data_IF_592259876186
#
_entry.id   IF_592259876186
#
_cell.length_a   1.000
_cell.length_b   1.000
_cell.length_c   1.000
_cell.angle_alpha   90.00
_cell.angle_beta   90.00
_cell.angle_gamma   90.00
#
_symmetry.space_group_name_H-M   'P 1'
#
loop_
_entity.id
_entity.type
_entity.pdbx_description
1 polymer ?
#
# COMPACT_ATOMS: atom_id res chain seq x y z
N UNK A 1 -1.88 -11.73 -7.90
CA UNK A 1 -0.28 -12.00 -7.68
C UNK A 1 -0.25 -12.08 -6.28
N UNK A 2 0.92 -12.94 -6.38
CA UNK A 2 1.57 -13.60 -4.95
C UNK A 2 2.70 -12.21 -4.47
N UNK A 3 3.06 -12.73 -2.76
CA UNK A 3 3.46 -11.62 -1.89
C UNK A 3 4.90 -10.93 -3.04
N UNK A 4 5.76 -12.44 -3.48
CA UNK A 4 6.32 -11.99 -4.12
C UNK A 4 6.60 -11.25 -5.81
N UNK A 5 5.43 -11.34 -6.06
CA UNK A 5 5.27 -10.51 -7.64
C UNK A 5 4.43 -9.40 -7.51
N UNK A 6 4.48 -8.44 -6.65
CA UNK A 6 3.82 -6.86 -6.48
C UNK A 6 4.23 -6.49 -5.74
N UNK A 7 4.80 -5.03 -5.91
CA UNK A 7 4.75 -4.10 -4.58
C UNK A 7 4.01 -3.99 -3.98
N UNK A 8 4.04 -3.33 -2.58
CA UNK A 8 2.82 -2.90 -1.60
C UNK A 8 3.12 -2.72 0.00
N UNK A 9 2.77 -3.18 0.64
CA UNK A 9 3.23 -2.88 2.11
C UNK A 9 2.45 -3.77 2.78
N UNK A 10 2.72 -4.45 4.06
CA UNK A 10 2.40 -5.17 5.18
C UNK A 10 2.82 -4.32 6.50
N UNK A 11 1.65 -4.72 7.13
CA UNK A 11 2.32 -4.57 8.80
C UNK A 11 2.26 -6.25 9.04
N UNK A 12 3.02 -5.99 10.37
CA UNK A 12 3.66 -7.57 10.17
C UNK A 12 2.72 -7.75 12.07
N UNK A 13 3.26 -8.70 12.66
CA UNK A 13 2.54 -9.46 14.10
C UNK A 13 3.54 -8.34 15.27
N UNK A 14 4.58 -7.51 15.23
CA UNK A 14 5.13 -6.46 15.74
C UNK A 14 4.33 -4.93 15.35
N UNK A 15 3.47 -5.42 14.55
CA UNK A 15 2.35 -3.85 13.88
C UNK A 15 3.75 -3.18 13.10
N UNK A 16 4.48 -3.37 12.54
CA UNK A 16 5.38 -2.84 12.30
C UNK A 16 4.95 -2.16 10.26
N UNK A 17 4.89 -1.59 10.07
CA UNK A 17 4.63 -1.45 8.74
C UNK A 17 5.59 -1.06 7.39
N UNK A 18 5.54 -2.02 7.00
CA UNK A 18 7.10 -2.22 5.76
C UNK A 18 6.47 -2.67 4.58
N UNK A 19 7.71 -1.47 3.82
CA UNK A 19 7.49 -2.26 2.01
C UNK A 19 7.58 -3.16 1.80
N UNK A 20 7.08 -3.71 0.79
CA UNK A 20 7.21 -5.11 0.26
C UNK A 20 7.60 -4.66 -1.33
N UNK A 21 8.52 -5.51 -2.02
CA UNK A 21 8.81 -5.12 -3.12
C UNK A 21 9.03 -6.42 -4.00
N UNK A 22 8.37 -6.67 -5.42
CA UNK A 22 8.26 -7.13 -5.93
C UNK A 22 9.62 -7.85 -6.38
N UNK A 23 10.06 -8.90 -6.17
CA UNK A 23 11.52 -9.84 -6.39
C UNK A 23 11.31 -10.70 -7.57
N UNK A 24 9.70 -11.28 -8.10
CA UNK A 24 9.70 -11.81 -9.73
C UNK A 24 8.62 -11.72 -10.25
N UNK A 25 9.18 -11.76 -11.70
CA UNK A 25 7.86 -11.16 -12.50
C UNK A 25 6.50 -12.27 -12.56
N UNK A 26 5.34 -11.63 -12.44
CA UNK A 26 4.14 -11.94 -12.43
C UNK A 26 4.12 -13.12 -13.50
N UNK A 27 3.35 -14.38 -13.19
CA UNK A 27 2.75 -15.35 -13.58
C UNK A 27 1.66 -15.26 -14.82
N UNK A 28 2.28 -15.22 -16.03
CA UNK A 28 0.85 -15.66 -16.93
C UNK A 28 0.73 -13.70 -17.14
N UNK A 29 -0.82 -13.59 -17.09
CA UNK A 29 -1.66 -12.47 -17.06
C UNK A 29 -1.63 -11.97 -16.03
N UNK A 30 -1.34 -12.69 -14.45
CA UNK A 30 -1.69 -12.46 -13.15
C UNK A 30 -1.43 -10.51 -12.98
N UNK A 31 -2.29 -10.33 -12.06
CA UNK A 31 -2.67 -8.66 -12.11
C UNK A 31 -2.31 -8.61 -10.41
N UNK A 32 -1.61 -7.02 -9.89
CA UNK A 32 -2.29 -7.04 -8.39
C UNK A 32 -3.13 -7.15 -7.82
N UNK A 33 -3.42 -7.41 -6.57
CA UNK A 33 -5.53 -7.46 -6.18
C UNK A 33 -5.43 -6.03 -6.27
N UNK A 34 -4.90 -4.25 -5.64
CA UNK A 34 -5.53 -3.68 -6.19
C UNK A 34 -5.60 -3.07 -7.73
N UNK A 35 -5.35 -3.63 -8.59
CA UNK A 35 -5.45 -3.67 -9.68
C UNK A 35 -7.03 -3.99 -10.13
N UNK A 36 -6.73 -5.36 -9.54
CA UNK A 36 -8.10 -6.12 -9.93
C UNK A 36 -9.19 -5.58 -9.11
N UNK A 37 -9.17 -5.18 -8.06
CA UNK A 37 -10.36 -4.39 -7.24
C UNK A 37 -10.96 -2.92 -7.91
N UNK A 38 -10.01 -2.07 -8.42
CA UNK A 38 -9.87 -1.21 -9.12
C UNK A 38 -10.53 -1.20 -10.08
N UNK A 39 -10.64 -2.23 -10.96
CA UNK A 39 -11.21 -2.39 -12.38
C UNK A 39 -12.56 -2.91 -11.94
N UNK A 40 -12.80 -3.61 -11.09
CA UNK A 40 -14.13 -3.93 -11.13
C UNK A 40 -15.17 -2.65 -10.52
N UNK A 41 -14.31 -1.94 -9.75
CA UNK A 41 -15.03 -0.67 -9.00
C UNK A 41 -15.35 0.52 -10.46
N UNK A 42 -14.20 0.66 -11.54
CA UNK A 42 -14.18 1.46 -12.41
C UNK A 42 -15.42 0.95 -13.07
N UNK A 43 -15.55 -0.45 -13.95
CA UNK A 43 -16.97 -1.07 -14.69
C UNK A 43 -17.83 -1.19 -14.02
N UNK A 44 -18.07 -0.56 -12.59
CA UNK A 44 -19.63 -0.44 -12.01
C UNK A 44 -19.81 1.09 -11.80
N UNK A 45 -19.00 1.90 -11.87
CA UNK A 45 -19.16 3.18 -12.72
C UNK A 45 -18.99 3.97 -11.07
N UNK A 46 -18.06 3.08 -10.39
CA UNK A 46 -17.65 3.99 -8.96
C UNK A 46 -16.52 4.62 -8.92
N UNK A 47 -16.26 6.10 -8.82
CA UNK A 47 -15.29 6.74 -8.94
C UNK A 47 -14.13 6.55 -8.09
N UNK A 48 -13.11 7.13 -7.91
CA UNK A 48 -12.20 7.45 -7.22
C UNK A 48 -11.11 6.31 -6.94
N UNK A 49 -11.09 5.09 -8.06
CA UNK A 49 -10.20 3.72 -8.12
C UNK A 49 -9.51 3.94 -9.40
N UNK A 50 -8.96 5.43 -9.64
CA UNK A 50 -8.05 5.52 -10.86
C UNK A 50 -6.71 5.42 -10.31
N UNK A 51 -6.29 4.42 -9.31
CA UNK A 51 -5.40 4.39 -9.34
C UNK A 51 -3.69 3.67 -9.88
N UNK A 52 -3.16 4.09 -10.24
CA UNK A 52 -1.69 3.60 -10.89
C UNK A 52 -0.89 2.70 -10.68
N UNK A 53 -0.51 2.75 -9.14
CA UNK A 53 0.48 1.87 -8.17
C UNK A 53 -0.37 1.93 -7.14
N UNK A 54 1.26 0.68 -6.44
CA UNK A 54 0.73 0.45 -5.18
C UNK A 54 0.96 1.53 -4.27
N UNK A 55 1.46 2.64 -4.53
CA UNK A 55 1.56 3.70 -4.09
C UNK A 55 0.73 4.70 -3.76
N UNK A 56 -0.29 5.18 -4.80
CA UNK A 56 -1.35 5.36 -4.84
C UNK A 56 -2.61 4.93 -3.77
N UNK A 57 -2.53 3.44 -3.60
CA UNK A 57 -3.60 2.92 -2.83
C UNK A 57 -3.00 3.28 -1.55
N UNK A 58 -1.79 2.88 -0.85
CA UNK A 58 -0.98 3.26 0.10
C UNK A 58 -1.57 4.65 0.77
N UNK A 59 -1.03 5.90 -0.38
CA UNK A 59 -1.58 6.91 0.18
C UNK A 59 -2.56 7.39 0.73
N UNK A 60 -3.64 6.53 -0.23
CA UNK A 60 -5.12 6.81 0.08
C UNK A 60 -5.33 6.20 1.59
N UNK A 61 -4.95 4.97 1.56
CA UNK A 61 -5.14 4.32 2.89
C UNK A 61 -4.93 5.24 4.36
N UNK A 62 -3.24 6.16 3.89
CA UNK A 62 -3.11 6.99 5.17
C UNK A 62 -3.99 7.98 4.90
N UNK A 63 -4.81 8.53 4.30
CA UNK A 63 -5.37 9.68 4.04
C UNK A 63 -7.02 9.27 4.85
N UNK A 64 -7.11 7.91 4.68
CA UNK A 64 -8.56 7.57 4.91
C UNK A 64 -8.66 7.06 6.71
N UNK A 65 -7.49 6.45 7.10
CA UNK A 65 -7.55 5.79 8.30
C UNK A 65 -6.59 6.58 9.37
N UNK A 66 -7.20 7.18 10.52
CA UNK A 66 -6.52 7.62 11.68
C UNK A 66 -5.35 7.33 11.79
N UNK A 67 -5.31 5.84 11.87
CA UNK A 67 -4.32 5.10 12.28
C UNK A 67 -2.54 5.06 11.82
N UNK A 68 -3.23 5.40 10.09
CA UNK A 68 -1.81 5.09 9.56
C UNK A 68 -1.85 6.69 8.77
N UNK A 69 -2.40 7.48 9.51
CA UNK A 69 -2.50 8.87 9.17
C UNK A 69 -0.55 9.68 9.15
N UNK A 70 -0.34 9.36 9.85
CA UNK A 70 1.45 9.63 9.86
C UNK A 70 1.96 9.49 9.21
N UNK A 71 1.88 8.50 8.50
CA UNK A 71 3.35 7.96 7.87
C UNK A 71 2.70 7.98 5.75
N UNK A 72 3.66 7.69 5.05
CA UNK A 72 2.97 7.75 3.74
C UNK A 72 4.17 7.02 3.14
N UNK A 73 3.92 6.46 1.76
CA UNK A 73 4.77 5.87 0.87
C UNK A 73 6.13 5.78 1.15
N UNK A 74 6.89 7.63 0.52
CA UNK A 74 7.70 7.76 1.37
C UNK A 74 8.46 7.36 2.43
N UNK A 75 8.02 7.42 3.13
CA UNK A 75 8.90 7.04 4.77
C UNK A 75 8.97 5.60 5.01
N UNK A 76 7.90 4.98 4.32
CA UNK A 76 8.24 3.37 4.20
C UNK A 76 9.59 2.99 3.27
N UNK A 77 9.87 3.67 2.46
CA UNK A 77 10.82 3.68 1.75
C UNK A 77 12.31 2.94 2.15
N UNK A 78 12.44 4.38 2.92
CA UNK A 78 13.30 4.28 4.25
C UNK A 78 13.90 3.28 5.37
N UNK A 79 12.18 2.72 6.12
CA UNK A 79 12.44 1.89 6.71
C UNK A 79 11.01 1.53 6.84
N UNK A 80 10.82 0.80 8.61
CA UNK A 80 9.61 0.63 8.75
C UNK A 80 8.77 1.72 10.12
N UNK A 81 7.41 1.60 10.34
CA UNK A 81 6.98 1.84 11.40
C UNK A 81 6.27 1.71 12.25
N UNK A 82 5.83 1.54 13.72
CA UNK A 82 5.09 0.22 14.24
C UNK A 82 3.50 1.67 14.43
N UNK A 83 2.87 0.96 14.06
CA UNK A 83 0.74 0.90 14.47
C UNK A 83 0.91 0.67 15.85
N UNK A 84 -0.17 2.11 15.75
CA UNK A 84 -0.83 2.82 14.97
C UNK A 84 0.18 4.19 14.81
N UNK A 85 0.37 4.79 14.01
CA UNK A 85 0.77 6.17 13.61
C UNK A 85 0.08 7.30 13.16
N UNK A 86 -0.90 7.85 13.93
CA UNK A 86 -1.86 9.05 14.11
C UNK A 86 -0.75 10.30 13.52
N UNK A 87 -0.15 10.40 13.91
CA UNK A 87 0.54 11.88 13.53
C UNK A 87 1.75 11.81 13.13
N UNK A 88 2.48 12.94 12.33
CA UNK A 88 4.23 12.45 11.33
C UNK A 88 5.00 12.09 12.64
N UNK A 89 5.79 11.29 11.93
CA UNK A 89 7.06 10.71 12.39
C UNK A 89 8.20 10.61 12.11
N UNK A 90 8.32 11.58 11.23
CA UNK A 90 9.71 12.09 10.42
C UNK A 90 11.04 12.40 11.40
N UNK A 91 10.78 12.57 12.65
CA UNK A 91 11.50 12.61 13.69
C UNK A 91 11.99 11.42 14.24
N UNK A 92 10.99 10.47 14.04
CA UNK A 92 11.23 9.31 15.18
C UNK A 92 11.79 8.08 13.85
N UNK A 93 11.73 8.30 13.06
CA UNK A 93 12.51 7.81 12.06
C UNK A 93 13.99 7.09 11.93
#
# INVERSE_FOLDING_TARGET
TTLGETDGSCTNTERRVQRLRAAVTPHGQSKPDWWIVSQIAQRMGIEGFGFESARDVFNELCSVSTTYAGIDWDLIEDGDYQWPIPEPTRESA
#
